data_IF_561658384507
#
_entry.id   IF_561658384507
#
_cell.length_a   1.000
_cell.length_b   1.000
_cell.length_c   1.000
_cell.angle_alpha   90.00
_cell.angle_beta   90.00
_cell.angle_gamma   90.00
#
_symmetry.space_group_name_H-M   'P 1'
#
loop_
_entity.id
_entity.type
_entity.pdbx_description
1 polymer ?
#
# COMPACT_ATOMS: atom_id res chain seq x y z
N UNK A 1 5.71 -3.31 2.04
CA UNK A 1 4.29 -3.56 1.71
C UNK A 1 3.74 -1.87 1.49
N UNK A 2 3.34 -1.60 0.16
CA UNK A 2 2.52 -0.30 0.62
C UNK A 2 1.74 0.36 1.05
N UNK A 3 1.10 1.61 1.34
CA UNK A 3 -0.12 1.75 1.84
C UNK A 3 -0.88 2.19 0.93
N UNK A 4 -2.14 2.00 0.59
CA UNK A 4 -3.36 2.20 -0.22
C UNK A 4 -4.40 2.79 1.19
N UNK A 5 -4.96 3.61 0.66
CA UNK A 5 -6.28 4.30 1.35
C UNK A 5 -7.04 4.82 0.81
N UNK A 6 -8.50 4.27 0.82
CA UNK A 6 -9.85 4.76 0.40
C UNK A 6 -10.73 5.58 1.23
N UNK A 7 -10.99 6.82 0.88
CA UNK A 7 -11.77 7.50 1.47
C UNK A 7 -13.28 7.83 0.98
N UNK A 8 -14.13 7.67 1.65
CA UNK A 8 -15.39 7.21 1.04
C UNK A 8 -16.03 9.20 1.17
N UNK A 9 -17.07 9.37 0.48
CA UNK A 9 -18.16 10.31 0.58
C UNK A 9 -17.89 11.20 1.83
N UNK A 10 -17.70 12.24 2.29
CA UNK A 10 -17.66 12.74 3.68
C UNK A 10 -16.92 12.30 4.59
N UNK A 11 -15.46 11.42 4.03
CA UNK A 11 -14.83 11.28 4.84
C UNK A 11 -13.37 12.10 5.53
N UNK A 12 -13.42 12.46 6.15
CA UNK A 12 -11.92 13.88 6.47
C UNK A 12 -10.72 12.96 6.32
N UNK A 13 -9.37 12.87 5.72
CA UNK A 13 -8.34 13.14 6.17
C UNK A 13 -7.46 13.20 7.26
N UNK A 14 -7.17 11.39 7.64
CA UNK A 14 -6.18 11.04 8.44
C UNK A 14 -5.58 11.77 8.43
N UNK A 15 -4.42 12.95 8.55
CA UNK A 15 -3.16 13.26 8.30
C UNK A 15 -1.96 12.75 8.59
N UNK A 16 -2.02 12.18 10.41
CA UNK A 16 -1.19 11.53 10.42
C UNK A 16 -1.00 9.95 9.91
N UNK A 17 -2.20 9.35 10.24
CA UNK A 17 -2.25 8.56 9.21
C UNK A 17 -1.83 8.35 7.97
N UNK A 18 -1.66 9.08 6.77
CA UNK A 18 -1.08 9.31 5.95
C UNK A 18 0.87 9.03 5.69
N UNK A 19 1.08 10.27 6.92
CA UNK A 19 2.43 10.80 7.09
C UNK A 19 2.98 9.20 7.47
N UNK A 20 2.19 8.46 8.72
CA UNK A 20 2.78 7.32 9.14
C UNK A 20 3.49 5.98 8.00
N UNK A 21 2.35 6.25 6.82
CA UNK A 21 2.18 5.67 5.58
C UNK A 21 3.34 5.67 4.89
N UNK A 22 3.32 7.24 4.74
CA UNK A 22 4.81 7.80 4.04
C UNK A 22 5.84 7.81 4.22
N UNK A 23 6.19 7.62 5.82
CA UNK A 23 7.42 7.66 6.64
C UNK A 23 8.15 6.22 6.57
N UNK A 24 7.14 5.02 6.20
CA UNK A 24 7.38 3.18 6.04
C UNK A 24 7.60 3.42 4.45
N UNK A 25 6.66 3.47 3.21
CA UNK A 25 6.66 3.79 2.17
C UNK A 25 7.01 5.00 1.00
N UNK A 26 8.65 4.72 1.18
CA UNK A 26 9.85 6.15 0.42
C UNK A 26 9.12 6.25 -0.44
N UNK A 27 8.70 5.43 -1.68
CA UNK A 27 9.34 4.87 -3.05
C UNK A 27 8.33 5.79 -3.77
N UNK A 28 7.76 6.64 -3.24
CA UNK A 28 6.33 7.37 -3.78
C UNK A 28 5.38 7.45 -3.87
N UNK A 29 4.70 8.67 -3.90
CA UNK A 29 3.00 8.99 -3.63
C UNK A 29 2.39 9.38 -4.42
N UNK A 30 1.13 9.25 -4.53
CA UNK A 30 0.23 9.80 -5.05
C UNK A 30 -1.56 9.52 -4.17
N UNK A 31 -2.27 10.89 -4.94
CA UNK A 31 -3.70 10.39 -5.04
C UNK A 31 -4.29 10.37 -6.26
N UNK A 32 -6.14 10.07 -6.11
CA UNK A 32 -6.98 10.44 -6.90
C UNK A 32 -8.02 10.68 -6.09
N UNK A 33 -8.99 12.10 -6.31
CA UNK A 33 -10.14 12.87 -6.25
C UNK A 33 -11.21 12.94 -6.83
N UNK A 34 -12.40 11.83 -7.03
CA UNK A 34 -13.24 12.57 -7.59
C UNK A 34 -13.91 13.87 -7.70
N UNK A 35 -14.12 14.58 -8.93
CA UNK A 35 -14.45 16.18 -8.72
C UNK A 35 -15.67 16.34 -9.61
N UNK A 36 -16.07 17.22 -9.72
CA UNK A 36 -17.64 17.32 -10.54
C UNK A 36 -16.94 17.16 -12.01
N UNK A 37 -15.85 17.87 -12.83
CA UNK A 37 -15.24 17.53 -13.89
C UNK A 37 -14.49 16.36 -14.27
N UNK A 38 -14.53 15.33 -13.27
CA UNK A 38 -13.83 14.53 -13.23
C UNK A 38 -12.56 13.87 -12.40
N UNK A 39 -11.72 13.11 -12.72
CA UNK A 39 -10.88 12.55 -11.90
C UNK A 39 -9.77 13.41 -11.72
N UNK A 40 -8.88 14.23 -10.53
CA UNK A 40 -7.71 15.24 -10.08
C UNK A 40 -6.81 13.57 -9.81
N UNK A 41 -5.89 13.74 -10.76
CA UNK A 41 -4.24 12.52 -9.46
C UNK A 41 -3.62 14.13 -9.42
N UNK A 42 -2.67 13.58 -8.22
CA UNK A 42 -1.75 14.16 -8.01
C UNK A 42 -0.36 12.90 -7.76
N UNK A 43 0.74 13.08 -8.04
CA UNK A 43 1.66 12.03 -7.79
C UNK A 43 3.35 12.46 -7.66
N UNK A 44 4.27 12.14 -6.36
CA UNK A 44 5.25 12.85 -6.51
C UNK A 44 6.14 12.46 -6.01
N UNK A 45 7.76 12.49 -5.29
CA UNK A 45 8.02 11.49 -4.47
C UNK A 45 8.52 12.30 -3.08
N UNK A 46 7.87 13.51 -3.16
CA UNK A 46 8.05 14.36 -1.92
C UNK A 46 6.65 13.53 -1.32
N UNK A 47 6.59 13.03 -0.14
CA UNK A 47 5.53 12.91 0.92
C UNK A 47 5.01 14.24 1.08
N UNK A 48 5.22 14.91 1.87
CA UNK A 48 4.59 16.21 2.29
C UNK A 48 3.70 17.44 1.55
N UNK A 49 4.81 17.45 0.08
CA UNK A 49 3.90 18.09 -0.88
C UNK A 49 2.85 17.13 -1.61
N UNK A 50 2.75 15.98 -1.77
CA UNK A 50 1.89 15.15 -2.17
C UNK A 50 0.77 14.85 -1.34
N UNK A 51 0.70 15.01 0.21
CA UNK A 51 -0.51 14.79 1.12
C UNK A 51 -0.84 16.56 1.01
N UNK A 52 0.15 17.52 1.34
CA UNK A 52 -0.41 18.81 1.20
C UNK A 52 -1.62 18.90 -0.20
N UNK A 53 -1.10 19.14 -1.32
CA UNK A 53 -1.78 18.90 -2.68
C UNK A 53 -3.11 18.29 -2.67
N UNK A 54 -3.03 16.56 -1.83
CA UNK A 54 -4.31 16.00 -1.64
C UNK A 54 -5.06 16.14 -0.76
N UNK A 55 -4.95 16.76 0.63
CA UNK A 55 -5.36 17.77 1.15
C UNK A 55 -6.42 18.80 0.85
N UNK A 56 -5.93 19.52 0.09
CA UNK A 56 -6.18 20.66 -0.51
C UNK A 56 -7.23 20.60 -1.71
N UNK A 57 -6.80 19.48 -2.67
CA UNK A 57 -7.83 19.10 -3.51
C UNK A 57 -9.35 18.26 -2.41
N UNK A 58 -8.64 17.37 -1.59
CA UNK A 58 -9.97 16.89 -0.88
C UNK A 58 -10.67 17.71 -0.25
N UNK A 59 -10.12 18.83 0.47
CA UNK A 59 -10.96 19.82 1.14
C UNK A 59 -12.28 20.35 0.56
N UNK A 60 -11.87 20.55 -1.18
CA UNK A 60 -12.87 21.30 -1.99
C UNK A 60 -13.78 20.21 -2.65
N UNK A 61 -13.75 19.21 -2.65
CA UNK A 61 -14.14 17.42 -2.85
C UNK A 61 -14.92 16.64 -1.53
N UNK A 62 -15.25 17.80 -0.32
CA UNK A 62 -15.76 16.60 0.66
C UNK A 62 -16.26 15.15 0.17
N UNK A 63 -17.36 15.56 -0.53
CA UNK A 63 -18.52 14.64 -1.24
C UNK A 63 -18.87 13.40 -1.64
N UNK A 64 -16.76 13.38 -2.32
CA UNK A 64 -16.24 12.41 -3.23
C UNK A 64 -15.64 11.35 -2.64
N UNK A 65 -15.91 10.26 -3.34
CA UNK A 65 -14.49 9.53 -3.19
C UNK A 65 -13.36 9.75 -3.89
N UNK A 66 -12.41 9.78 -2.57
CA UNK A 66 -10.92 9.56 -3.05
C UNK A 66 -9.98 8.45 -2.82
N UNK A 67 -8.84 8.38 -2.43
CA UNK A 67 -7.78 7.63 -2.29
C UNK A 67 -6.54 7.92 -2.13
N UNK A 68 -5.98 7.75 -1.71
CA UNK A 68 -3.86 8.01 -0.91
C UNK A 68 -3.27 6.64 -1.34
N UNK A 69 -2.25 6.54 -2.16
CA UNK A 69 -0.98 5.68 -1.94
C UNK A 69 0.21 6.28 -1.72
N UNK A 70 1.27 5.02 -0.68
CA UNK A 70 2.60 5.23 -0.45
C UNK A 70 3.08 4.06 -1.00
N UNK A 71 3.72 4.01 -1.49
CA UNK A 71 4.37 3.18 -2.22
C UNK A 71 5.86 2.41 -1.91
N UNK A 72 6.14 1.33 -1.84
CA UNK A 72 6.85 0.69 -1.75
C UNK A 72 7.31 -0.56 -2.56
N UNK A 73 8.45 0.00 -3.12
CA UNK A 73 8.56 -0.55 -4.72
C UNK A 73 9.05 -2.17 -4.76
N UNK A 74 8.43 -3.37 -4.78
CA UNK A 74 8.39 -4.14 -4.97
C UNK A 74 9.15 -4.84 -6.28
N UNK A 75 8.41 -4.02 -7.18
CA UNK A 75 8.69 -4.23 -8.93
C UNK A 75 8.63 -3.24 -9.14
N UNK A 76 9.68 -3.03 -10.96
CA UNK A 76 9.62 -1.79 -11.34
C UNK A 76 10.88 -0.38 -10.91
N UNK A 77 11.21 0.29 -11.61
CA UNK A 77 12.18 1.19 -11.08
C UNK A 77 11.00 2.11 -9.79
N UNK A 78 12.25 2.67 -8.81
CA UNK A 78 11.61 4.13 -8.32
C UNK A 78 11.70 5.36 -9.07
N UNK A 79 10.37 5.35 -9.28
CA UNK A 79 10.11 6.80 -9.97
C UNK A 79 8.44 7.42 -10.11
N UNK A 80 8.48 8.21 -10.56
CA UNK A 80 6.72 9.20 -10.21
C UNK A 80 6.14 8.39 -11.25
N UNK A 81 6.65 8.02 -12.79
CA UNK A 81 5.88 6.80 -13.18
C UNK A 81 5.28 5.58 -13.06
N UNK A 82 5.45 5.33 -11.87
CA UNK A 82 5.44 3.89 -11.38
C UNK A 82 4.85 4.47 -9.70
N UNK A 83 4.56 5.76 -9.37
CA UNK A 83 3.49 5.75 -8.39
C UNK A 83 2.05 5.72 -8.68
N UNK A 84 1.36 4.93 -7.82
CA UNK A 84 -0.06 5.19 -7.96
C UNK A 84 -0.62 6.66 -7.71
N UNK A 85 -2.19 6.52 -8.61
CA UNK A 85 -2.50 5.43 -9.05
C UNK A 85 -2.56 5.90 -10.58
N UNK A 86 -2.68 4.69 -11.40
CA UNK A 86 -2.83 4.52 -12.77
C UNK A 86 -3.97 4.74 -13.41
N UNK A 87 -3.88 5.07 -15.04
CA UNK A 87 -5.42 5.12 -16.01
C UNK A 87 -5.81 4.18 -16.06
N UNK A 88 -6.54 3.11 -16.38
CA UNK A 88 -6.98 2.37 -16.86
C UNK A 88 -7.05 2.23 -18.22
N UNK A 89 -5.56 2.44 -19.16
CA UNK A 89 -5.55 1.86 -20.35
C UNK A 89 -5.36 3.37 -20.65
N UNK A 90 -6.04 4.16 -21.72
CA UNK A 90 -6.13 5.50 -22.60
C UNK A 90 -7.17 5.96 -21.99
N UNK A 91 -8.09 5.54 -20.81
CA UNK A 91 -9.16 6.20 -20.19
C UNK A 91 -9.13 7.39 -18.74
N UNK A 92 -9.35 8.60 -19.04
CA UNK A 92 -9.57 9.62 -18.84
C UNK A 92 -10.13 9.39 -17.35
N UNK A 93 -10.99 8.57 -17.69
CA UNK A 93 -12.43 8.82 -16.72
C UNK A 93 -12.45 7.34 -15.43
N UNK A 94 -10.98 7.14 -15.64
CA UNK A 94 -11.25 5.70 -14.95
C UNK A 94 -9.99 5.42 -14.17
N UNK A 95 -9.22 5.49 -13.23
CA UNK A 95 -7.88 5.34 -11.85
C UNK A 95 -7.85 3.91 -11.08
N UNK A 96 -6.79 3.38 -11.00
CA UNK A 96 -6.94 2.43 -9.73
C UNK A 96 -5.55 2.52 -9.06
N UNK A 97 -5.43 2.05 -7.58
CA UNK A 97 -4.54 2.01 -7.03
C UNK A 97 -4.65 0.43 -6.67
N UNK A 98 -3.82 -0.23 -6.12
CA UNK A 98 -3.27 -1.42 -5.87
C UNK A 98 -2.28 -1.31 -5.14
N UNK A 99 -2.61 -2.56 -3.76
CA UNK A 99 -1.52 -2.68 -2.37
C UNK A 99 -1.53 -4.35 -2.46
N UNK A 100 -0.02 -5.00 -2.86
CA UNK A 100 -0.21 -6.15 -2.75
C UNK A 100 1.02 -6.71 -3.94
N UNK A 101 1.09 -7.63 -4.88
CA UNK A 101 1.95 -8.26 -6.22
C UNK A 101 0.64 -8.38 -6.62
N UNK A 102 0.28 -8.35 -8.21
CA UNK A 102 -0.22 -9.09 -8.97
C UNK A 102 0.60 -10.54 -9.34
N UNK A 103 -0.21 -11.33 -10.05
CA UNK A 103 0.18 -12.59 -10.73
C UNK A 103 0.82 -12.31 -11.94
N UNK A 104 1.93 -12.95 -11.95
CA UNK A 104 3.46 -13.03 -12.78
C UNK A 104 3.01 -12.76 -14.46
N UNK A 105 1.80 -13.08 -14.93
CA UNK A 105 1.57 -12.47 -16.22
C UNK A 105 1.62 -10.87 -16.34
N UNK A 106 1.17 -10.26 -15.68
CA UNK A 106 1.73 -8.52 -15.27
C UNK A 106 2.77 -7.99 -14.84
N UNK A 107 3.53 -9.27 -14.54
CA UNK A 107 4.79 -8.28 -13.22
C UNK A 107 5.59 -8.01 -14.58
N UNK A 108 6.69 -7.07 -14.21
CA UNK A 108 7.87 -6.69 -15.50
C UNK A 108 8.31 -8.01 -16.39
N UNK A 109 9.21 -8.23 -17.37
CA UNK A 109 10.31 -8.66 -17.48
C UNK A 109 11.30 -7.86 -17.68
N UNK A 110 12.51 -9.20 -17.99
CA UNK A 110 13.76 -8.70 -17.53
C UNK A 110 13.91 -7.07 -18.32
N UNK A 111 14.38 -6.15 -17.80
CA UNK A 111 14.66 -4.74 -17.73
C UNK A 111 13.01 -4.44 -17.95
N UNK A 112 12.30 -4.01 -17.98
CA UNK A 112 10.94 -3.70 -18.34
C UNK A 112 11.17 -2.49 -16.71
N UNK A 113 10.91 -1.33 -17.08
CA UNK A 113 11.19 -0.07 -15.80
C UNK A 113 9.76 0.06 -15.56
N UNK A 114 8.58 -0.57 -15.81
CA UNK A 114 7.17 -0.51 -14.95
C UNK A 114 7.14 -1.46 -13.61
N UNK A 115 6.14 -0.98 -12.86
CA UNK A 115 5.42 -1.64 -11.82
C UNK A 115 4.26 -2.49 -12.64
N UNK A 116 4.53 -3.63 -12.01
CA UNK A 116 2.80 -4.99 -12.15
C UNK A 116 1.90 -4.46 -12.13
N UNK A 117 1.76 -3.16 -11.03
CA UNK A 117 0.31 -2.88 -11.38
C UNK A 117 0.53 -1.96 -12.72
N UNK A 118 1.33 -0.76 -12.81
CA UNK A 118 1.69 0.12 -14.07
C UNK A 118 1.15 -1.05 -15.04
N UNK A 119 1.80 -2.17 -15.66
CA UNK A 119 1.43 -3.20 -16.52
C UNK A 119 0.02 -3.45 -16.87
N UNK A 120 -0.34 -3.81 -15.45
CA UNK A 120 -1.64 -4.43 -15.61
C UNK A 120 -3.07 -3.43 -16.23
N UNK A 121 -2.44 -1.77 -14.97
CA UNK A 121 -3.36 -0.54 -15.64
C UNK A 121 -3.30 -0.43 -17.54
N UNK A 122 -2.47 -0.35 -18.04
CA UNK A 122 -1.73 -0.15 -19.03
C UNK A 122 -2.53 -1.14 -20.17
N UNK A 123 -2.13 -2.38 -19.99
CA UNK A 123 -1.94 -3.32 -21.33
C UNK A 123 -3.74 -4.79 -20.88
N UNK A 124 -3.30 -5.15 -20.02
CA UNK A 124 -4.08 -6.14 -19.24
C UNK A 124 -6.14 -5.96 -18.68
N UNK A 125 -5.78 -4.98 -18.01
CA UNK A 125 -7.44 -4.56 -17.48
C UNK A 125 -8.31 -3.80 -18.38
N UNK A 126 -7.44 -2.62 -19.17
CA UNK A 126 -8.14 -2.47 -20.62
C UNK A 126 -9.02 -3.31 -21.65
N UNK A 127 -8.49 -4.31 -21.33
CA UNK A 127 -9.15 -5.48 -22.09
C UNK A 127 -10.66 -6.44 -21.59
N UNK A 128 -10.94 -5.81 -20.85
CA UNK A 128 -11.85 -6.07 -19.78
C UNK A 128 -11.96 -8.04 -19.46
N UNK A 129 -11.07 -8.22 -18.78
CA UNK A 129 -11.04 -9.73 -19.00
C UNK A 129 -12.00 -10.34 -17.94
N UNK A 130 -12.57 -9.65 -16.55
CA UNK A 130 -13.41 -9.77 -16.36
C UNK A 130 -14.82 -9.19 -16.28
N UNK A 131 -14.97 -8.70 -17.36
CA UNK A 131 -16.58 -8.07 -17.93
C UNK A 131 -16.67 -6.84 -16.69
N UNK A 132 -18.28 -6.26 -16.53
CA UNK A 132 -18.52 -5.34 -15.21
C UNK A 132 -17.95 -5.72 -14.29
N UNK A 133 -17.47 -4.75 -13.41
CA UNK A 133 -17.34 -4.92 -12.02
C UNK A 133 -18.41 -4.24 -11.38
N UNK A 134 -19.66 -4.56 -11.65
CA UNK A 134 -21.27 -3.80 -11.15
C UNK A 134 -21.65 -5.40 -11.07
N UNK A 135 -21.52 -6.68 -11.85
CA UNK A 135 -21.62 -7.61 -11.64
C UNK A 135 -20.96 -8.90 -10.86
N UNK A 136 -21.52 -9.69 -9.84
CA UNK A 136 -21.00 -10.38 -8.99
C UNK A 136 -20.18 -11.17 -9.22
N UNK A 137 -20.02 -11.56 -10.53
CA UNK A 137 -19.27 -12.27 -11.35
C UNK A 137 -17.94 -11.97 -12.01
N UNK A 138 -18.21 -10.45 -12.77
CA UNK A 138 -17.31 -9.52 -12.82
C UNK A 138 -15.87 -9.46 -11.65
N UNK A 139 -16.82 -9.29 -10.59
CA UNK A 139 -16.35 -8.79 -9.00
C UNK A 139 -15.44 -9.84 -8.24
N UNK A 140 -16.20 -11.06 -8.23
CA UNK A 140 -15.30 -12.18 -8.20
C UNK A 140 -14.54 -12.82 -9.09
N UNK A 141 -14.72 -13.03 -9.92
CA UNK A 141 -13.36 -13.11 -11.08
C UNK A 141 -12.13 -12.21 -11.26
N UNK A 142 -12.57 -10.57 -11.09
CA UNK A 142 -11.29 -9.32 -10.63
C UNK A 142 -10.23 -10.30 -9.15
N UNK A 143 -11.39 -9.87 -8.08
CA UNK A 143 -10.68 -10.65 -6.55
C UNK A 143 -10.41 -11.88 -6.37
N UNK A 144 -10.66 -12.86 -7.41
CA UNK A 144 -9.72 -14.44 -7.43
C UNK A 144 -8.66 -13.87 -8.19
N UNK A 145 -8.38 -13.20 -9.30
CA UNK A 145 -7.25 -12.70 -9.95
C UNK A 145 -6.22 -12.12 -8.71
N UNK A 146 -7.17 -11.02 -8.37
CA UNK A 146 -5.92 -10.40 -7.09
C UNK A 146 -4.96 -11.28 -6.30
N UNK A 147 -5.92 -12.52 -5.63
CA UNK A 147 -5.47 -13.18 -4.45
C UNK A 147 -5.58 -12.19 -3.32
N UNK A 148 -5.27 -12.01 -2.72
CA UNK A 148 -4.49 -11.31 -1.17
C UNK A 148 -4.41 -10.18 -1.59
N UNK A 149 -4.34 -9.59 -2.54
CA UNK A 149 -3.95 -7.98 -3.41
C UNK A 149 -5.20 -7.30 -3.28
N UNK A 150 -5.08 -6.27 -2.81
CA UNK A 150 -6.29 -5.14 -2.43
C UNK A 150 -6.33 -4.53 -3.92
N UNK A 151 -7.12 -3.84 -4.40
CA UNK A 151 -7.51 -2.78 -5.41
C UNK A 151 -8.59 -1.63 -4.92
N UNK A 152 -8.14 -0.41 -5.16
CA UNK A 152 -9.47 1.02 -4.98
C UNK A 152 -9.05 1.47 -6.37
N UNK A 153 -10.85 1.36 -7.17
CA UNK A 153 -10.48 1.79 -8.71
C UNK A 153 -11.77 3.18 -8.20
N UNK A 154 -11.50 4.74 -8.52
CA UNK A 154 -12.07 5.74 -8.70
C UNK A 154 -12.60 5.57 -10.31
N UNK A 155 -13.80 5.66 -10.83
CA UNK A 155 -14.50 5.91 -11.47
C UNK A 155 -15.38 7.36 -12.16
N UNK A 156 -15.32 7.92 -13.17
CA UNK A 156 -16.53 8.98 -13.44
C UNK A 156 -17.34 8.71 -14.67
N UNK A 157 -17.04 6.91 -15.42
CA UNK A 157 -17.10 6.47 -16.69
C UNK A 157 -18.96 6.52 -16.27
N UNK A 158 -19.97 6.81 -16.65
CA UNK A 158 -21.45 6.50 -16.59
C UNK A 158 -21.51 4.74 -16.65
N UNK A 159 -20.77 4.39 -17.51
CA UNK A 159 -21.07 2.66 -17.53
C UNK A 159 -20.88 2.00 -16.42
N UNK A 160 -20.43 2.69 -15.23
CA UNK A 160 -19.97 1.99 -13.77
C UNK A 160 -21.48 2.36 -12.81
N UNK A 161 -21.87 1.33 -12.09
CA UNK A 161 -22.90 2.16 -10.98
C UNK A 161 -22.60 3.15 -9.91
N UNK A 162 -21.25 3.08 -9.21
CA UNK A 162 -20.84 3.51 -8.51
C UNK A 162 -19.10 4.66 -9.16
N UNK A 163 -18.97 5.53 -8.30
CA UNK A 163 -17.72 6.62 -8.48
C UNK A 163 -16.90 6.08 -7.50
N UNK A 164 -16.73 4.34 -6.86
CA UNK A 164 -15.53 3.72 -6.62
C UNK A 164 -15.59 2.50 -6.46
N UNK A 165 -14.48 1.42 -6.31
CA UNK A 165 -14.85 0.11 -5.84
C UNK A 165 -13.50 -0.38 -5.18
N UNK A 166 -13.73 -1.00 -4.17
CA UNK A 166 -12.51 -1.76 -3.18
C UNK A 166 -12.61 -3.13 -3.24
N UNK A 167 -11.84 -3.48 -3.76
CA UNK A 167 -11.69 -5.14 -4.05
C UNK A 167 -10.84 -5.79 -3.16
N UNK A 168 -11.09 -6.93 -2.64
CA UNK A 168 -10.59 -7.31 -1.54
C UNK A 168 -11.01 -6.48 -0.01
N UNK A 169 -11.68 -5.79 0.10
CA UNK A 169 -12.24 -5.16 1.00
C UNK A 169 -11.77 -5.62 2.19
N UNK A 170 -12.56 -6.86 2.86
CA UNK A 170 -12.51 -7.42 3.82
C UNK A 170 -10.89 -8.04 4.21
N UNK A 171 -10.04 -7.95 3.79
CA UNK A 171 -8.68 -8.20 3.69
C UNK A 171 -7.49 -6.32 4.34
N UNK A 172 -8.73 -5.48 4.02
CA UNK A 172 -7.95 -4.10 4.91
C UNK A 172 -9.07 -3.60 5.69
N UNK A 173 -8.73 -2.22 6.22
CA UNK A 173 -8.80 -2.09 8.22
C UNK A 173 -10.36 -0.64 7.95
N UNK A 174 -10.96 -1.05 7.98
CA UNK A 174 -12.23 0.19 8.15
C UNK A 174 -11.86 1.02 9.89
N UNK A 175 -10.85 2.33 9.94
CA UNK A 175 -11.20 2.74 11.48
C UNK A 175 -11.39 4.48 10.81
N UNK A 176 -12.58 4.83 11.71
CA UNK A 176 -12.82 6.28 11.68
C UNK A 176 -13.56 6.32 10.28
N UNK A 177 -14.41 5.88 9.70
CA UNK A 177 -14.62 5.67 8.46
C UNK A 177 -13.97 5.58 7.28
N UNK A 178 -12.30 5.63 7.43
CA UNK A 178 -11.60 5.05 6.48
C UNK A 178 -11.13 3.89 6.06
N UNK A 179 -10.75 3.44 5.00
CA UNK A 179 -10.45 1.90 4.74
C UNK A 179 -9.12 1.80 4.16
N UNK A 180 -8.53 1.23 4.94
CA UNK A 180 -7.03 1.11 4.90
C UNK A 180 -6.32 -0.25 4.41
N UNK A 181 -5.04 -0.44 3.79
CA UNK A 181 -5.41 -2.10 3.19
C UNK A 181 -4.49 -2.74 3.54
N UNK A 182 -3.79 -2.04 4.90
CA UNK A 182 -2.84 -2.83 5.89
C UNK A 182 -2.79 -1.62 7.55
N UNK A 183 -2.40 -2.16 8.34
CA UNK A 183 -2.34 -1.41 9.63
C UNK A 183 -1.66 -0.38 9.51
N UNK A 184 -0.50 -0.22 8.28
CA UNK A 184 0.80 0.71 8.84
C UNK A 184 0.61 2.20 8.77
N UNK A 185 -0.51 2.19 8.61
CA UNK A 185 -1.29 3.85 8.83
C UNK A 185 -1.28 4.40 10.58
N UNK A 186 -1.36 3.08 11.62
CA UNK A 186 -1.10 3.40 12.95
C UNK A 186 0.16 3.87 13.31
N UNK A 187 0.51 4.66 14.37
CA UNK A 187 1.73 5.28 14.92
C UNK A 187 2.51 3.63 15.73
N UNK A 188 3.93 3.72 15.01
CA UNK A 188 4.56 2.87 15.40
C UNK A 188 4.73 2.26 16.88
N UNK A 189 4.05 3.08 17.72
CA UNK A 189 3.95 2.37 19.39
C UNK A 189 2.83 1.57 19.29
N UNK A 190 1.59 1.67 18.28
CA UNK A 190 0.59 0.86 18.08
C UNK A 190 0.82 -0.79 17.76
N UNK A 191 1.93 -0.39 16.89
CA UNK A 191 2.76 -1.50 16.49
C UNK A 191 3.59 -2.48 17.34
N UNK A 192 3.98 -1.38 18.15
CA UNK A 192 5.21 -1.82 19.27
C UNK A 192 4.94 -2.62 20.37
N UNK A 193 3.25 -2.54 20.57
CA UNK A 193 2.76 -3.28 21.89
C UNK A 193 2.57 -4.42 21.55
N UNK A 194 2.28 -5.18 20.47
CA UNK A 194 1.53 -5.92 19.90
C UNK A 194 2.30 -6.88 19.26
N UNK A 195 3.30 -6.39 18.50
CA UNK A 195 4.75 -6.58 18.01
C UNK A 195 6.04 -7.26 19.21
N UNK A 196 5.29 -6.95 20.06
CA UNK A 196 6.41 -7.56 21.65
C UNK A 196 6.95 -8.55 21.86
N UNK A 197 6.27 -9.18 21.40
CA UNK A 197 6.32 -11.07 21.60
C UNK A 197 6.57 -11.71 20.14
N UNK A 198 5.55 -11.54 19.15
CA UNK A 198 5.33 -12.30 17.79
C UNK A 198 6.35 -11.60 16.71
N UNK A 199 6.34 -10.57 17.00
CA UNK A 199 7.98 -10.32 15.86
C UNK A 199 8.87 -10.11 16.04
N UNK A 200 9.43 -11.11 17.40
CA UNK A 200 10.64 -12.11 17.81
C UNK A 200 10.94 -13.14 17.09
N UNK A 201 9.60 -13.40 16.79
CA UNK A 201 9.14 -14.53 15.92
C UNK A 201 8.80 -14.86 14.51
N UNK A 202 8.06 -13.83 13.94
CA UNK A 202 7.73 -14.25 12.73
C UNK A 202 8.42 -12.67 11.94
N UNK A 203 8.82 -13.14 11.04
CA UNK A 203 9.40 -12.22 9.35
C UNK A 203 8.36 -11.51 8.49
N UNK A 204 8.19 -10.33 8.74
CA UNK A 204 7.06 -9.47 8.37
C UNK A 204 7.58 -9.52 6.50
N UNK A 205 9.26 -9.73 6.03
CA UNK A 205 9.32 -9.88 4.69
C UNK A 205 8.98 -11.09 3.54
N UNK A 206 8.36 -11.97 4.95
CA UNK A 206 8.62 -13.61 4.04
C UNK A 206 7.34 -14.17 4.86
N UNK A 207 6.97 -13.70 5.98
CA UNK A 207 6.18 -14.55 6.77
C UNK A 207 6.75 -16.14 7.15
N UNK A 208 7.93 -16.24 7.23
CA UNK A 208 8.49 -17.05 7.74
C UNK A 208 8.52 -16.98 9.28
N UNK A 209 8.51 -18.06 9.99
CA UNK A 209 8.12 -18.27 11.82
C UNK A 209 9.36 -18.97 12.39
N UNK A 210 10.39 -18.37 12.76
CA UNK A 210 11.65 -18.74 13.61
C UNK A 210 11.34 -18.65 15.03
N UNK A 211 11.04 -19.66 15.91
CA UNK A 211 11.02 -19.37 17.62
C UNK A 211 12.19 -19.17 17.96
N UNK A 212 13.49 -19.68 17.25
CA UNK A 212 14.53 -19.29 17.26
C UNK A 212 15.93 -18.74 17.16
N UNK A 213 15.08 -17.44 16.39
CA UNK A 213 15.67 -16.31 15.95
C UNK A 213 17.12 -15.99 16.62
N UNK A 214 18.46 -16.09 16.47
CA UNK A 214 19.43 -15.20 17.70
C UNK A 214 20.12 -14.41 16.65
N UNK A 215 19.48 -13.82 15.14
CA UNK A 215 20.35 -12.64 14.13
C UNK A 215 18.77 -11.62 13.91
N UNK A 216 19.57 -10.30 13.60
CA UNK A 216 18.95 -9.44 13.32
C UNK A 216 18.56 -9.17 11.94
N UNK A 217 18.83 -10.34 11.13
CA UNK A 217 17.94 -10.46 9.76
C UNK A 217 17.24 -11.83 9.94
N UNK A 218 16.18 -12.52 9.04
CA UNK A 218 15.87 -13.31 8.64
C UNK A 218 16.77 -14.41 8.00
N UNK A 219 16.89 -15.06 8.45
CA UNK A 219 17.75 -16.17 7.74
C UNK A 219 17.46 -16.49 5.98
N UNK A 220 16.14 -16.87 5.72
CA UNK A 220 15.37 -16.87 4.77
C UNK A 220 15.59 -16.31 3.62
N UNK A 221 15.60 -14.67 4.01
CA UNK A 221 14.67 -13.69 3.14
C UNK A 221 15.71 -12.12 3.47
N UNK A 222 16.85 -12.62 4.66
CA UNK A 222 17.48 -11.01 4.90
C UNK A 222 16.63 -10.11 5.29
N UNK A 223 15.78 -10.13 5.49
CA UNK A 223 14.56 -8.87 5.83
C UNK A 223 15.29 -8.45 7.69
N UNK A 224 15.29 -7.49 7.81
CA UNK A 224 15.60 -6.97 9.00
C UNK A 224 14.49 -6.63 9.99
N UNK A 225 15.00 -7.44 10.74
CA UNK A 225 14.14 -6.88 12.02
C UNK A 225 13.98 -5.80 12.66
N UNK A 226 15.36 -5.06 13.03
CA UNK A 226 15.60 -3.82 13.61
C UNK A 226 15.17 -2.92 12.63
N UNK A 227 15.00 -2.57 11.14
CA UNK A 227 14.63 -1.33 11.00
C UNK A 227 13.81 -1.68 9.50
N UNK A 228 13.12 -3.09 9.72
CA UNK A 228 12.11 -3.85 8.93
C UNK A 228 12.58 -3.59 7.40
N UNK A 229 13.68 -3.58 6.52
CA UNK A 229 13.97 -3.85 5.26
C UNK A 229 14.36 -4.87 5.08
N UNK A 230 14.54 -5.13 3.74
CA UNK A 230 15.11 -6.51 3.49
C UNK A 230 16.41 -6.13 2.68
N UNK A 231 17.24 -6.62 3.19
CA UNK A 231 18.99 -6.77 2.47
C UNK A 231 18.89 -6.39 1.27
N UNK A 232 19.94 -5.60 0.30
CA UNK A 232 20.76 -4.49 0.54
C UNK A 232 20.10 -3.00 1.26
N UNK A 233 18.67 -2.95 1.47
CA UNK A 233 18.35 -2.00 1.82
C UNK A 233 18.44 -1.49 3.44
N UNK A 234 18.92 -2.09 4.32
CA UNK A 234 18.78 -2.08 5.33
C UNK A 234 19.75 -0.87 5.95
N UNK A 235 18.81 -0.28 6.17
CA UNK A 235 19.37 1.10 7.26
C UNK A 235 19.64 0.96 8.72
N UNK A 236 19.89 0.05 9.06
CA UNK A 236 20.92 -0.05 10.11
C UNK A 236 22.37 0.24 10.13
N UNK A 237 22.53 1.50 9.96
CA UNK A 237 24.16 1.81 9.91
C UNK A 237 24.78 0.93 10.94
N UNK A 238 26.33 0.40 10.52
CA UNK A 238 27.09 -0.23 11.46
C UNK A 238 27.44 -0.13 12.95
N UNK A 239 26.51 -0.41 13.76
CA UNK A 239 26.40 -0.23 14.95
C UNK A 239 26.07 -1.99 15.45
N UNK A 240 27.39 -2.87 15.17
CA UNK A 240 26.84 -4.08 15.99
C UNK A 240 26.92 -3.30 17.68
N UNK A 241 25.27 -3.75 17.98
CA UNK A 241 25.52 -3.68 19.53
C UNK A 241 24.42 -4.74 19.38
N UNK A 242 25.01 -6.10 20.07
CA UNK A 242 24.80 -7.30 20.99
C UNK A 242 23.74 -6.08 22.30
N UNK A 243 22.55 -6.62 22.28
CA UNK A 243 21.85 -6.38 22.99
C UNK A 243 22.49 -7.95 24.48
N UNK A 244 23.12 -7.28 25.03
CA UNK A 244 23.21 -8.25 26.13
C UNK A 244 22.31 -8.12 27.22
N UNK A 245 21.58 -9.35 27.27
CA UNK A 245 20.75 -9.50 27.80
C UNK A 245 21.34 -9.97 29.57
N UNK A 246 21.56 -8.46 30.19
CA UNK A 246 21.59 -8.66 31.56
C UNK A 246 20.45 -9.41 32.14
N UNK A 247 20.58 -10.34 32.57
CA UNK A 247 20.26 -11.23 33.30
C UNK A 247 20.31 -10.53 34.88
N UNK A 248 19.74 -9.30 34.79
CA UNK A 248 18.98 -8.88 36.51
C UNK A 248 18.68 -10.41 37.68
N UNK A 249 19.69 -11.05 38.19
CA UNK A 249 19.83 -11.92 39.58
C UNK A 249 19.17 -11.21 40.62
N UNK A 250 17.99 -10.97 40.35
CA UNK A 250 17.02 -10.73 42.11
C UNK A 250 17.45 -11.68 42.94
N UNK A 251 18.60 -11.10 43.77
CA UNK A 251 18.49 -10.94 45.03
C UNK A 251 17.49 -10.92 46.15
N UNK A 252 16.98 -12.00 46.70
CA UNK A 252 15.80 -11.99 47.69
C UNK A 252 16.49 -12.88 48.69
N UNK A 253 16.44 -12.24 49.64
CA UNK A 253 16.77 -13.05 51.07
C UNK A 253 16.67 -14.50 51.12
#
# INVERSE_FOLDING_TARGET
MCLLTFLPPGATPDIAALENGARVNRDGHGFAVVTDTGILVGRGMDAEQVIDDFIAVRSRNPDRPALFHSRYATHGAVSIDNCHPFRLGRDHRTVLAHNGILPRRVQPAPYDPRSDTRIAAETYLPREPFGSYDTVRGRRCLESWLGSSKLVLLTVDPSFAENAYVFNESAGIWEAGIWYSNPGYRPAATFGLLRSRAWLYVCEGCGDVDFSRRGRYCGRCGWCFHCANVFPHCDCSGRSSTPAVALRRSGIR
#
